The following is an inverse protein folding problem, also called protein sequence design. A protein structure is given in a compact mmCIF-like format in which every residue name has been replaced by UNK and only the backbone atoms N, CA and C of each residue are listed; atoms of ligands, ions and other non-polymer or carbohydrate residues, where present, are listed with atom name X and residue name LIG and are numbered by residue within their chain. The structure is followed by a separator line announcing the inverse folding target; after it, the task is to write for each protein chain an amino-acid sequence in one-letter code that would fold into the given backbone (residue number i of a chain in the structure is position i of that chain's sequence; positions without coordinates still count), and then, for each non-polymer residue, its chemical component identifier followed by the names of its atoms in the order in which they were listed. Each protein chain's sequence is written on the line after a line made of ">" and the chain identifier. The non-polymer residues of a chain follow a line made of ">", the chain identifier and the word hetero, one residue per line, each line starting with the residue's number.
data_IF_046066000340
#
_entry.id   IF_046066000340
#
_cell.length_a   1.000
_cell.length_b   1.000
_cell.length_c   1.000
_cell.angle_alpha   90.00
_cell.angle_beta   90.00
_cell.angle_gamma   90.00
#
_symmetry.space_group_name_H-M   'P 1'
#
loop_
_entity.id
_entity.type
_entity.pdbx_description
1 polymer ?
#
# COMPACT_ATOMS: atom_id res chain seq x y z
N UNK A 1 -4.49 19.95 -32.12
CA UNK A 1 -5.97 18.95 -31.69
C UNK A 1 -5.06 18.90 -30.30
N UNK A 2 -5.98 19.51 -29.36
CA UNK A 2 -5.72 18.80 -28.01
C UNK A 2 -5.94 17.75 -27.61
N UNK A 3 -5.28 17.37 -26.59
CA UNK A 3 -4.96 15.40 -26.37
C UNK A 3 -6.10 15.75 -25.42
N UNK A 4 -7.11 15.35 -25.46
CA UNK A 4 -8.40 15.29 -23.94
C UNK A 4 -7.49 14.03 -23.40
N UNK A 5 -6.67 14.26 -22.17
CA UNK A 5 -6.15 12.88 -21.27
C UNK A 5 -7.39 12.36 -20.68
N UNK A 6 -7.05 11.10 -21.15
CA UNK A 6 -8.29 10.02 -20.41
C UNK A 6 -8.44 9.79 -19.31
N UNK A 7 -9.77 9.91 -19.19
CA UNK A 7 -10.03 10.41 -17.21
C UNK A 7 -9.53 9.20 -16.56
N UNK A 8 -9.57 7.50 -17.52
CA UNK A 8 -8.86 6.61 -16.67
C UNK A 8 -7.81 6.35 -16.56
N UNK A 9 -6.56 7.30 -17.53
CA UNK A 9 -5.55 7.27 -17.46
C UNK A 9 -4.93 8.11 -15.84
N UNK A 10 -5.52 9.50 -16.03
CA UNK A 10 -5.73 10.03 -14.86
C UNK A 10 -5.52 8.94 -14.00
N UNK A 11 -6.28 8.20 -13.41
CA UNK A 11 -6.22 7.53 -12.44
C UNK A 11 -5.26 6.61 -11.78
N UNK A 12 -3.66 6.26 -12.99
CA UNK A 12 -2.94 5.37 -12.54
C UNK A 12 -2.05 5.67 -11.47
N UNK A 13 -1.88 6.75 -10.97
CA UNK A 13 -0.50 6.99 -9.70
C UNK A 13 -1.78 6.75 -8.70
N UNK A 14 -3.39 7.12 -8.53
CA UNK A 14 -3.95 6.71 -7.32
C UNK A 14 -3.72 4.84 -7.50
N UNK A 15 -4.46 4.58 -8.41
CA UNK A 15 -4.61 2.76 -8.28
C UNK A 15 -3.07 2.13 -8.23
N UNK A 16 -2.05 2.76 -8.48
CA UNK A 16 -0.71 2.02 -7.79
C UNK A 16 -0.56 2.04 -7.05
N UNK A 17 -0.73 3.46 -6.13
CA UNK A 17 -0.33 3.60 -4.55
C UNK A 17 -1.27 3.08 -3.44
N UNK A 18 -2.88 2.65 -4.10
CA UNK A 18 -3.70 1.89 -3.39
C UNK A 18 -2.96 0.65 -3.32
N UNK A 19 -3.00 -0.09 -4.94
CA UNK A 19 -2.37 -1.43 -4.77
C UNK A 19 -0.92 -1.87 -4.09
N UNK A 20 0.17 -0.97 -3.88
CA UNK A 20 1.07 -0.96 -3.35
C UNK A 20 0.63 -0.78 -1.75
N UNK A 21 -0.15 -0.22 -1.43
CA UNK A 21 -0.14 -0.26 0.01
C UNK A 21 -0.83 -1.50 0.73
N UNK A 22 -2.04 -2.44 -0.21
CA UNK A 22 -2.35 -3.56 -0.07
C UNK A 22 -1.25 -4.67 -0.15
N UNK A 23 -0.59 -4.37 -1.07
CA UNK A 23 -0.03 -5.59 -1.41
C UNK A 23 1.55 -5.68 -1.28
N UNK A 24 2.10 -4.49 -1.33
CA UNK A 24 3.25 -4.22 -0.52
C UNK A 24 4.38 -4.39 -1.55
N UNK A 25 4.06 -4.70 -2.82
CA UNK A 25 4.41 -4.73 -3.71
C UNK A 25 4.49 -4.31 -5.08
N UNK A 26 5.82 -3.47 -5.87
CA UNK A 26 5.19 -2.50 -6.84
C UNK A 26 4.93 -3.14 -8.08
N UNK A 27 5.63 -4.24 -8.16
CA UNK A 27 5.30 -5.34 -9.48
C UNK A 27 3.68 -5.79 -9.88
N UNK A 28 3.76 -6.19 -8.17
CA UNK A 28 2.39 -6.84 -8.13
C UNK A 28 0.92 -5.41 -8.09
N UNK A 29 1.28 -4.38 -7.67
CA UNK A 29 0.82 -3.52 -8.02
C UNK A 29 0.40 -2.85 -9.52
N UNK A 30 1.62 -2.87 -9.83
CA UNK A 30 1.12 -2.20 -11.66
C UNK A 30 -0.02 -3.52 -11.99
N UNK A 31 1.55 -4.80 -12.00
CA UNK A 31 -0.31 -5.77 -12.45
C UNK A 31 -1.65 -5.69 -12.51
N UNK A 32 -1.96 -5.09 -10.80
CA UNK A 32 -3.46 -5.02 -10.84
C UNK A 32 -4.02 -3.81 -11.07
N UNK A 33 -2.81 -2.30 -11.64
CA UNK A 33 -3.38 -1.74 -12.33
C UNK A 33 -3.68 -1.95 -13.89
N UNK A 34 -2.68 -2.69 -14.40
CA UNK A 34 -3.27 -3.72 -15.66
C UNK A 34 -4.24 -4.26 -15.90
N UNK A 35 -4.47 -5.19 -15.14
CA UNK A 35 -5.66 -5.92 -15.22
C UNK A 35 -7.40 -5.18 -14.84
N UNK A 36 -6.49 -3.91 -13.88
CA UNK A 36 -7.99 -3.39 -13.81
C UNK A 36 -8.65 -2.58 -15.05
N UNK A 37 -7.20 -1.75 -15.81
CA UNK A 37 -7.28 -1.41 -17.36
C UNK A 37 -7.92 -2.49 -18.32
N UNK A 38 -7.75 -3.48 -18.25
CA UNK A 38 -7.99 -4.53 -19.28
C UNK A 38 -9.37 -4.46 -19.08
N UNK A 39 -9.55 -4.65 -17.63
CA UNK A 39 -11.13 -4.86 -17.60
C UNK A 39 -12.36 -4.15 -17.65
N UNK A 40 -11.70 -2.81 -17.88
CA UNK A 40 -11.88 -1.18 -18.30
C UNK A 40 -12.39 -1.37 -20.21
N UNK A 41 -11.26 -1.30 -20.17
CA UNK A 41 -11.42 -1.62 -21.94
C UNK A 41 -11.84 -2.38 -22.58
N UNK A 42 -11.85 -3.92 -22.12
CA UNK A 42 -13.14 -4.88 -22.14
C UNK A 42 -14.64 -4.80 -21.98
N UNK A 43 -14.96 -3.80 -21.25
CA UNK A 43 -16.55 -3.50 -21.71
C UNK A 43 -16.85 -2.86 -22.70
N UNK A 44 -18.00 -2.69 -23.65
CA UNK A 44 -18.55 -1.58 -24.48
C UNK A 44 -18.70 -1.02 -24.12
N UNK A 45 -18.69 0.46 -25.38
CA UNK A 45 -19.38 1.74 -24.87
C UNK A 45 -20.35 1.92 -24.09
N UNK A 46 -21.65 1.05 -23.94
CA UNK A 46 -22.75 1.00 -23.25
C UNK A 46 -22.56 0.95 -21.70
N UNK A 47 -21.56 -0.33 -21.63
CA UNK A 47 -21.49 -0.54 -20.12
C UNK A 47 -20.37 0.21 -19.78
N UNK A 48 -19.64 0.98 -20.28
CA UNK A 48 -18.93 2.42 -19.29
C UNK A 48 -19.51 3.82 -19.22
N UNK A 49 -20.30 3.82 -20.12
CA UNK A 49 -21.43 4.61 -20.43
C UNK A 49 -22.05 4.46 -19.22
N UNK A 50 -22.90 3.20 -18.34
CA UNK A 50 -23.56 3.20 -17.31
C UNK A 50 -22.42 3.13 -15.97
N UNK A 51 -21.97 3.58 -15.96
CA UNK A 51 -20.61 3.78 -14.83
C UNK A 51 -20.71 5.52 -14.69
N UNK A 52 -21.47 5.82 -13.36
CA UNK A 52 -21.56 7.34 -13.05
C UNK A 52 -20.38 7.69 -13.03
N UNK A 53 -19.10 7.07 -12.06
CA UNK A 53 -17.63 7.31 -11.59
C UNK A 53 -16.86 6.08 -11.90
N UNK A 54 -16.39 6.49 -12.99
CA UNK A 54 -15.29 5.77 -13.81
C UNK A 54 -14.01 5.38 -12.69
N UNK A 55 -13.24 6.37 -11.49
CA UNK A 55 -12.61 6.34 -11.06
C UNK A 55 -12.85 5.30 -9.26
N UNK A 56 -14.45 5.68 -9.46
CA UNK A 56 -14.53 4.88 -8.22
C UNK A 56 -15.07 3.14 -8.50
N UNK A 57 -15.69 2.81 -9.77
CA UNK A 57 -15.07 1.80 -10.33
C UNK A 57 -13.67 0.93 -10.45
N UNK A 58 -13.38 2.17 -10.62
CA UNK A 58 -11.63 1.23 -10.97
C UNK A 58 -11.08 1.23 -9.50
N UNK A 59 -10.87 1.50 -8.72
CA UNK A 59 -10.93 1.36 -7.61
C UNK A 59 -11.22 0.57 -6.92
N UNK A 60 -12.70 0.34 -7.04
CA UNK A 60 -13.61 -1.12 -6.59
C UNK A 60 -13.18 -2.40 -7.40
N UNK A 61 -12.44 -2.24 -8.06
CA UNK A 61 -12.28 -3.71 -9.21
C UNK A 61 -10.92 -4.00 -8.68
N UNK A 62 -9.63 -3.00 -8.45
CA UNK A 62 -8.32 -2.85 -7.91
C UNK A 62 -8.14 -4.18 -6.69
N UNK A 63 -9.30 -2.50 -5.73
CA UNK A 63 -9.47 -3.31 -4.24
C UNK A 63 -9.49 -4.63 -4.41
N UNK A 64 -10.40 -5.64 -5.17
CA UNK A 64 -11.06 -6.67 -5.58
C UNK A 64 -10.01 -7.65 -5.70
N UNK A 65 -9.22 -7.30 -6.93
CA UNK A 65 -8.18 -8.09 -6.87
C UNK A 65 -7.35 -8.21 -6.25
N UNK A 66 -6.76 -7.21 -5.47
CA UNK A 66 -6.03 -7.23 -3.62
C UNK A 66 -6.51 -7.97 -3.13
N UNK A 67 -7.36 -8.14 -2.95
CA UNK A 67 -8.41 -9.30 -1.49
C UNK A 67 -8.21 -10.28 -2.36
N UNK A 68 -8.40 -10.48 -3.57
CA UNK A 68 -8.53 -11.98 -3.74
C UNK A 68 -6.62 -12.57 -3.98
N UNK A 69 -5.60 -11.50 -4.45
CA UNK A 69 -4.46 -12.19 -4.25
C UNK A 69 -4.20 -12.00 -2.69
N UNK A 70 -4.48 -11.48 -2.15
CA UNK A 70 -4.05 -11.36 -0.38
C UNK A 70 -4.17 -12.68 0.29
N UNK A 71 -5.42 -12.95 -0.13
CA UNK A 71 -6.52 -14.61 -0.14
C UNK A 71 -5.40 -15.20 -0.59
N UNK A 72 -4.46 -15.47 -1.84
CA UNK A 72 -4.16 -16.30 -2.32
C UNK A 72 -2.92 -17.16 -1.93
N UNK A 73 -1.52 -15.21 -1.90
CA UNK A 73 -0.46 -15.51 -1.09
C UNK A 73 -1.09 -15.63 0.13
N UNK A 74 -1.38 -15.62 1.00
CA UNK A 74 -1.47 -16.35 2.67
C UNK A 74 -1.75 -17.56 2.89
N UNK A 75 -2.36 -18.23 1.33
CA UNK A 75 -2.37 -19.64 1.48
C UNK A 75 -1.36 -20.35 0.71
N UNK A 76 -0.48 -19.84 -0.06
CA UNK A 76 1.29 -20.07 -0.32
C UNK A 76 1.43 -19.91 0.54
N UNK A 77 1.86 -18.73 1.39
CA UNK A 77 2.44 -18.25 2.50
C UNK A 77 2.79 -19.53 3.66
N UNK A 78 1.63 -20.02 3.83
CA UNK A 78 1.38 -21.13 5.01
C UNK A 78 2.24 -22.34 4.44
N UNK A 79 2.80 -22.40 3.57
CA UNK A 79 4.26 -23.37 2.59
C UNK A 79 5.08 -22.70 2.99
N UNK A 80 5.32 -21.31 3.27
CA UNK A 80 6.55 -20.67 2.86
C UNK A 80 7.03 -20.42 4.33
N UNK A 81 8.48 -20.99 4.57
CA UNK A 81 9.43 -20.69 5.74
C UNK A 81 10.49 -19.20 5.38
N UNK A 82 10.35 -18.12 6.17
CA UNK A 82 10.27 -17.07 5.98
C UNK A 82 9.67 -15.46 6.57
N UNK A 83 10.61 -15.03 6.75
CA UNK A 83 9.90 -13.37 7.73
C UNK A 83 9.41 -12.45 6.29
N UNK A 84 7.97 -12.19 5.46
CA UNK A 84 7.81 -11.70 4.56
C UNK A 84 8.49 -9.93 4.51
N UNK A 85 9.16 -9.00 3.68
CA UNK A 85 9.30 -7.88 3.96
C UNK A 85 8.78 -7.07 2.71
N UNK A 86 8.30 -6.12 2.66
CA UNK A 86 7.65 -4.85 1.53
C UNK A 86 9.19 -4.39 0.47
N UNK A 87 8.57 -5.21 -0.42
CA UNK A 87 9.64 -4.28 -1.51
C UNK A 87 9.96 -2.55 -1.35
N UNK A 88 10.64 -2.18 -1.33
CA UNK A 88 11.40 -0.69 -0.84
C UNK A 88 11.53 -0.17 -2.28
N UNK A 89 10.68 0.99 -2.13
CA UNK A 89 10.94 1.89 -3.24
C UNK A 89 12.12 2.77 -3.34
N UNK A 90 12.91 2.36 -4.74
CA UNK A 90 13.97 2.97 -4.91
C UNK A 90 13.76 4.35 -5.24
N UNK A 91 14.36 5.88 -4.43
CA UNK A 91 13.84 7.11 -4.11
C UNK A 91 13.00 7.28 -3.45
N UNK A 92 12.72 6.88 -2.44
CA UNK A 92 12.49 7.13 -0.81
C UNK A 92 12.76 8.32 0.17
N UNK A 93 14.12 8.83 -0.23
CA UNK A 93 14.90 9.90 0.66
C UNK A 93 14.42 11.31 -0.23
N UNK A 94 14.16 12.18 0.91
CA UNK A 94 13.73 13.47 0.94
C UNK A 94 14.38 14.26 0.02
N UNK A 95 15.42 14.06 -0.49
CA UNK A 95 16.14 14.97 -1.36
C UNK A 95 17.47 14.31 -2.68
N UNK A 96 16.71 13.38 -3.28
CA UNK A 96 17.31 12.99 -4.38
C UNK A 96 16.01 12.12 -5.34
N UNK A 97 15.97 13.06 -6.43
CA UNK A 97 15.41 12.92 -7.22
C UNK A 97 16.32 12.41 -8.58
N UNK A 98 16.55 11.42 -8.84
CA UNK A 98 16.44 11.00 -10.52
C UNK A 98 16.31 9.74 -10.41
N UNK A 99 15.07 9.82 -11.31
CA UNK A 99 14.91 9.07 -11.88
C UNK A 99 13.41 9.39 -12.45
N UNK A 100 12.68 9.14 -13.87
CA UNK A 100 11.85 9.17 -15.10
C UNK A 100 10.54 9.61 -14.88
N UNK A 101 10.28 10.82 -15.87
CA UNK A 101 9.09 12.04 -15.28
C UNK A 101 7.93 11.07 -14.74
N UNK A 102 7.51 9.73 -15.50
CA UNK A 102 6.75 8.64 -15.65
C UNK A 102 6.56 8.61 -14.18
N UNK A 103 7.57 8.26 -13.48
CA UNK A 103 7.33 7.64 -11.80
C UNK A 103 6.55 8.56 -10.69
N UNK A 104 7.06 10.17 -11.15
CA UNK A 104 6.84 11.07 -10.14
C UNK A 104 5.54 11.10 -9.55
N UNK A 105 4.50 10.56 -9.87
CA UNK A 105 3.03 11.30 -9.69
C UNK A 105 3.30 10.24 -8.08
N UNK A 106 3.42 11.04 -7.58
CA UNK A 106 3.15 11.18 -6.03
C UNK A 106 2.94 10.35 -5.45
N UNK A 107 3.48 9.21 -4.73
CA UNK A 107 3.95 8.44 -3.68
C UNK A 107 3.78 9.44 -2.60
N UNK A 108 3.39 10.21 -2.36
CA UNK A 108 2.88 11.33 -1.67
C UNK A 108 2.55 10.70 0.10
N UNK A 109 3.31 11.54 0.90
CA UNK A 109 3.66 10.43 2.41
C UNK A 109 4.36 9.13 1.90
N UNK A 110 5.67 9.42 2.09
CA UNK A 110 6.43 8.16 2.56
C UNK A 110 5.71 6.99 3.69
N UNK A 111 5.21 5.90 2.42
CA UNK A 111 4.91 4.80 3.26
C UNK A 111 6.15 4.20 4.20
N UNK A 112 6.08 4.03 5.77
CA UNK A 112 6.85 3.87 6.56
C UNK A 112 6.60 1.74 6.22
N UNK A 113 8.20 1.81 6.16
CA UNK A 113 8.03 0.15 6.06
C UNK A 113 7.56 -0.53 6.99
N UNK A 114 7.46 -0.32 8.34
CA UNK A 114 6.81 -0.65 9.39
C UNK A 114 5.39 -0.65 9.77
N UNK A 115 4.72 0.02 8.69
CA UNK A 115 3.32 0.09 8.05
C UNK A 115 2.86 -0.86 7.61
N UNK A 116 3.55 -1.33 6.48
CA UNK A 116 3.21 -2.13 5.58
C UNK A 116 3.83 -3.66 6.06
N UNK A 117 4.80 -3.71 7.02
CA UNK A 117 4.95 -4.99 7.63
C UNK A 117 3.87 -5.31 8.94
N UNK A 118 3.42 -4.69 9.30
CA UNK A 118 2.38 -4.11 10.89
C UNK A 118 1.06 -4.91 9.50
N UNK A 119 0.69 -4.61 8.65
CA UNK A 119 -0.26 -4.99 7.43
C UNK A 119 -0.33 -6.52 7.27
N UNK A 120 1.08 -7.03 7.51
CA UNK A 120 1.40 -8.84 7.29
C UNK A 120 0.19 -9.30 8.10
N UNK A 121 0.38 -8.86 9.37
CA UNK A 121 -0.47 -9.08 10.61
C UNK A 121 -1.85 -9.53 10.73
N UNK A 122 -2.63 -8.55 9.78
CA UNK A 122 -3.93 -8.70 9.61
C UNK A 122 -4.26 -9.92 8.48
N UNK A 123 -5.62 -9.97 8.47
CA UNK A 123 -6.43 -11.21 7.66
C UNK A 123 -6.50 -9.89 6.46
N UNK A 124 -6.71 -10.53 4.81
CA UNK A 124 -6.98 -9.82 4.05
C UNK A 124 -7.81 -9.06 4.10
N UNK A 125 -9.25 -9.10 4.64
CA UNK A 125 -10.51 -8.43 5.02
C UNK A 125 -9.93 -7.16 5.62
N UNK A 126 -9.33 -7.66 6.90
CA UNK A 126 -8.71 -6.29 8.07
C UNK A 126 -8.20 -5.66 7.05
N UNK A 127 -7.08 -5.86 6.35
CA UNK A 127 -6.48 -4.88 5.30
C UNK A 127 -6.91 -4.07 5.07
N UNK A 128 -7.79 -4.85 4.22
CA UNK A 128 -8.66 -4.11 2.92
C UNK A 128 -9.55 -2.96 3.10
N UNK A 129 -10.11 -3.45 4.41
CA UNK A 129 -10.88 -2.44 5.25
C UNK A 129 -10.24 -1.56 5.50
N UNK A 130 -9.57 -1.65 6.24
CA UNK A 130 -8.23 -0.71 6.86
C UNK A 130 -7.78 0.44 5.80
N UNK A 131 -7.03 -0.13 5.01
CA UNK A 131 -6.50 0.80 3.78
C UNK A 131 -7.60 1.47 3.10
N UNK A 132 -8.28 0.98 2.82
CA UNK A 132 -9.45 1.83 1.90
C UNK A 132 -10.03 2.90 2.28
N UNK A 133 -10.57 2.72 3.66
CA UNK A 133 -11.17 4.22 4.83
C UNK A 133 -10.57 4.82 5.23
N UNK A 134 -9.43 4.61 5.89
CA UNK A 134 -8.29 4.69 6.51
C UNK A 134 -7.29 5.82 6.25
N UNK A 135 -6.63 4.84 4.97
CA UNK A 135 -5.77 5.88 3.96
C UNK A 135 -6.87 6.81 2.66
N UNK A 136 -7.03 5.92 2.23
CA UNK A 136 -8.32 6.76 1.09
C UNK A 136 -9.77 7.46 1.38
N UNK A 137 -10.35 7.03 2.07
CA UNK A 137 -11.69 7.98 2.95
C UNK A 137 -12.79 7.46 2.55
N UNK A 138 -12.50 5.96 1.81
CA UNK A 138 -13.70 5.32 1.35
C UNK A 138 -14.89 4.91 2.05
N UNK A 139 -15.91 5.40 2.19
CA UNK A 139 -16.94 5.06 2.97
C UNK A 139 -17.18 3.63 2.98
N UNK A 140 -17.52 2.85 4.15
CA UNK A 140 -17.83 1.55 4.18
C UNK A 140 -18.86 0.81 3.69
N UNK A 141 -19.84 1.49 2.82
CA UNK A 141 -20.84 0.73 1.78
C UNK A 141 -19.81 0.74 0.72
N UNK A 142 -19.07 0.95 0.32
CA UNK A 142 -18.17 1.08 -0.94
C UNK A 142 -17.77 -0.29 -1.08
N UNK A 143 -16.69 -0.20 0.35
CA UNK A 143 -15.72 -1.13 0.85
C UNK A 143 -16.46 -2.84 1.17
N UNK A 144 -17.95 -2.48 1.43
CA UNK A 144 -18.18 -3.62 1.16
C UNK A 144 -18.89 -4.42 0.42
N UNK A 145 -19.11 -3.71 -0.61
CA UNK A 145 -18.80 -3.95 -2.19
C UNK A 145 -18.17 -4.91 -2.41
N UNK A 146 -16.42 -4.64 -1.97
CA UNK A 146 -14.84 -5.08 -2.33
C UNK A 146 -15.01 -5.93 -1.75
N UNK A 147 -15.48 -5.98 -0.20
CA UNK A 147 -15.25 -7.31 0.49
C UNK A 147 -16.11 -8.25 0.64
N UNK A 148 -17.37 -8.18 0.58
CA UNK A 148 -18.28 -9.16 0.06
C UNK A 148 -18.62 -9.05 1.44
N UNK A 149 -18.83 -7.87 2.10
CA UNK A 149 -19.77 -8.06 3.98
C UNK A 149 -20.90 -6.95 3.86
N UNK A 150 -20.92 -6.73 4.91
CA UNK A 150 -22.45 -5.96 5.20
C UNK A 150 -21.66 -4.43 5.56
N UNK A 151 -22.22 -3.60 5.28
CA UNK A 151 -21.05 -2.47 5.98
C UNK A 151 -20.90 -2.41 7.44
N UNK A 152 -20.86 -2.92 8.34
CA UNK A 152 -21.21 -3.01 9.72
C UNK A 152 -20.25 -3.95 10.29
N UNK A 153 -19.67 -5.27 9.40
CA UNK A 153 -18.75 -6.26 9.32
C UNK A 153 -17.40 -5.68 9.29
N UNK A 154 -17.78 -5.00 7.97
CA UNK A 154 -16.51 -3.60 7.44
C UNK A 154 -15.54 -2.42 8.32
N UNK A 155 -16.86 -1.68 9.31
CA UNK A 155 -16.59 -1.68 10.66
C UNK A 155 -15.71 -1.93 11.60
N UNK A 156 -16.28 -3.47 11.79
CA UNK A 156 -15.28 -4.06 12.89
C UNK A 156 -14.63 -4.69 12.43
N UNK A 157 -14.05 -4.81 11.29
CA UNK A 157 -12.69 -4.90 10.37
C UNK A 157 -11.83 -4.03 10.85
N UNK A 158 -12.07 -2.93 9.97
CA UNK A 158 -11.04 -1.73 10.37
C UNK A 158 -11.02 -1.39 11.77
N UNK A 159 -11.74 -1.82 12.60
CA UNK A 159 -11.64 -1.10 14.65
C UNK A 159 -10.31 -2.02 14.99
N UNK A 160 -10.69 -3.53 14.44
CA UNK A 160 -10.01 -4.69 14.78
C UNK A 160 -8.07 -4.57 14.29
N UNK A 161 -8.48 -3.82 13.27
CA UNK A 161 -7.21 -3.97 12.23
C UNK A 161 -6.41 -2.36 12.83
N UNK A 162 -6.94 -1.65 13.68
CA UNK A 162 -6.60 -0.28 14.27
C UNK A 162 -6.29 -0.39 15.75
N UNK A 163 -6.84 -1.62 16.36
CA UNK A 163 -6.05 -2.45 17.38
C UNK A 163 -5.19 -2.76 17.24
N UNK A 164 -4.83 -3.92 16.17
CA UNK A 164 -3.40 -4.59 15.95
C UNK A 164 -2.44 -3.15 15.65
N UNK A 165 -2.34 -2.29 14.87
CA UNK A 165 -1.58 -1.13 15.05
C UNK A 165 -1.33 -0.44 16.01
N UNK A 166 -2.05 -0.08 16.74
CA UNK A 166 -1.67 0.06 18.25
C UNK A 166 -1.19 -0.85 18.89
N UNK A 167 -1.35 -2.22 19.01
CA UNK A 167 -1.17 -3.25 19.96
C UNK A 167 0.74 -3.21 19.04
N UNK A 168 1.15 -2.75 18.12
CA UNK A 168 2.62 -3.36 17.28
C UNK A 168 3.35 -1.93 17.14
N UNK A 169 2.91 -0.73 17.05
CA UNK A 169 3.56 0.50 17.97
C UNK A 169 4.02 0.93 18.61
N UNK A 170 5.31 0.66 19.09
CA UNK A 170 5.92 0.98 20.42
C UNK A 170 6.10 2.70 19.87
N UNK A 171 6.62 3.29 20.59
CA UNK A 171 7.19 4.92 20.71
C UNK A 171 7.34 5.14 19.41
N UNK A 172 6.54 6.03 18.77
CA UNK A 172 7.42 6.41 17.25
C UNK A 172 8.09 7.39 17.64
N UNK A 173 9.29 6.61 17.14
CA UNK A 173 10.77 7.49 16.64
C UNK A 173 10.53 8.29 15.88
N UNK A 174 10.89 9.99 16.24
CA UNK A 174 10.47 10.59 14.89
C UNK A 174 11.81 10.97 13.65
N UNK A 175 11.40 10.98 12.60
CA UNK A 175 11.61 10.85 11.25
C UNK A 175 13.62 11.80 11.41
N UNK A 176 13.52 12.52 12.50
CA UNK A 176 14.69 13.14 12.06
C UNK A 176 16.00 12.33 13.78
N UNK A 177 15.45 11.84 14.61
CA UNK A 177 15.70 10.64 15.30
C UNK A 177 16.35 9.22 14.57
N UNK A 178 15.15 9.24 13.73
CA UNK A 178 15.54 7.50 13.16
C UNK A 178 17.15 8.13 11.91
N UNK A 179 17.24 9.65 11.38
CA UNK A 179 17.97 10.05 10.11
C UNK A 179 19.05 9.95 11.65
N UNK A 180 19.42 10.39 12.29
CA UNK A 180 20.35 10.35 13.17
C UNK A 180 20.95 9.00 13.35
N UNK A 181 20.13 7.98 13.94
CA UNK A 181 20.44 6.39 14.70
C UNK A 181 20.83 5.97 13.43
N UNK A 182 20.62 6.13 11.71
CA UNK A 182 20.92 5.66 11.15
C UNK A 182 22.45 5.63 10.39
N UNK A 183 22.84 7.41 10.27
CA UNK A 183 24.14 8.04 10.60
C UNK A 183 25.09 7.69 11.24
N UNK A 184 24.60 7.41 12.46
CA UNK A 184 25.13 7.32 14.08
C UNK A 184 25.91 5.45 13.55
N UNK A 185 24.48 4.56 13.24
CA UNK A 185 25.13 3.60 12.89
C UNK A 185 26.24 2.63 11.41
N UNK A 186 25.95 4.00 10.23
CA UNK A 186 26.78 3.97 9.40
C UNK A 186 28.38 4.43 9.37
N UNK A 187 28.42 5.54 10.77
CA UNK A 187 29.60 5.78 11.02
C UNK A 187 30.61 4.52 11.65
N UNK A 188 29.59 4.65 13.02
CA UNK A 188 30.54 3.47 13.28
C UNK A 188 30.53 2.02 12.84
N UNK A 189 30.14 1.88 11.87
CA UNK A 189 30.28 0.36 11.20
C UNK A 189 31.25 0.83 10.78
N UNK A 190 31.51 1.59 9.19
CA UNK A 190 32.60 2.29 8.72
C UNK A 190 33.94 2.41 9.87
N UNK A 191 33.77 2.67 11.21
CA UNK A 191 35.12 3.18 11.80
C UNK A 191 35.45 1.39 12.56
N UNK A 192 34.22 0.45 12.66
CA UNK A 192 34.47 -0.84 13.03
C UNK A 192 34.26 -0.69 14.53
N UNK A 193 33.66 0.47 15.57
CA UNK A 193 33.31 0.07 16.72
C UNK A 193 32.05 -0.16 17.30
N UNK A 194 32.08 -1.73 17.77
CA UNK A 194 31.51 -2.29 17.91
C UNK A 194 30.40 -1.76 19.18
N UNK A 195 31.36 -0.92 20.18
CA UNK A 195 30.69 -0.64 21.13
C UNK A 195 29.82 0.57 20.96
N UNK A 196 29.96 1.49 19.83
CA UNK A 196 29.15 2.47 19.64
C UNK A 196 27.69 1.47 18.56
N UNK A 197 28.32 0.53 17.62
CA UNK A 197 27.34 -0.18 17.28
C UNK A 197 25.93 -1.12 18.49
N UNK A 198 26.61 -1.62 19.31
CA UNK A 198 25.76 -1.94 20.35
C UNK A 198 24.99 -0.52 21.65
N UNK A 199 25.69 0.27 21.31
CA UNK A 199 24.86 1.61 22.12
C UNK A 199 23.69 2.30 21.06
N UNK A 200 23.81 1.81 20.39
CA UNK A 200 22.35 2.36 18.98
C UNK A 200 21.40 1.05 18.76
N UNK A 201 21.54 0.25 19.71
CA UNK A 201 20.49 -0.84 19.20
C UNK A 201 19.57 -0.93 20.54
N UNK A 202 18.19 -1.38 20.50
CA UNK A 202 17.95 -1.81 21.95
C UNK A 202 17.66 -2.81 22.52
N UNK A 203 18.05 -2.36 24.07
CA UNK A 203 18.39 -3.35 25.17
C UNK A 203 17.72 -4.57 24.77
#
# INVERSE_FOLDING_TARGET
>A
MSTTSDPVMGERGKLVNLAYRLLGSLADAEDVVQETYARWYGMTADQQAAIDVPGAWLSRVAGRICLDQLGSARARRERYVGEWIPEPIPGGDPGESTADPADRVTLDESVNMAFLVVLESMTPAERVAFVLHDVFRYPFAEIAEIVGRTPAACRQLATSARRRIRDTRGPVTPVSRQAEVVRGFRQAWAAKDIGALVGLLAP
#
